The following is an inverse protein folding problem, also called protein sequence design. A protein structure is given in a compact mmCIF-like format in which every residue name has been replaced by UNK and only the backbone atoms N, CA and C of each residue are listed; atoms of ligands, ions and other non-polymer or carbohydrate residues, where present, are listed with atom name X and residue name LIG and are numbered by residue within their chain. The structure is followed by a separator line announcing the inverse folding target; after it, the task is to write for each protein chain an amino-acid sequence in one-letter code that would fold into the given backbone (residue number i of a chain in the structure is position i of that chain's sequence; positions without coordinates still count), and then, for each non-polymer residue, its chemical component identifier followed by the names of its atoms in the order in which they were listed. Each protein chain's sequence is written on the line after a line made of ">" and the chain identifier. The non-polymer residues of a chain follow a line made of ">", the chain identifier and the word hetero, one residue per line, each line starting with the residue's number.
data_IF_403199275020
#
_entry.id   IF_403199275020
#
_cell.length_a   1.000
_cell.length_b   1.000
_cell.length_c   1.000
_cell.angle_alpha   90.00
_cell.angle_beta   90.00
_cell.angle_gamma   90.00
#
_symmetry.space_group_name_H-M   'P 1'
#
loop_
_entity.id
_entity.type
_entity.pdbx_description
1 polymer ?
#
# COMPACT_ATOMS: atom_id res chain seq x y z
N UNK A 1 26.91 44.05 24.13
CA UNK A 1 27.34 44.26 22.69
C UNK A 1 27.96 45.21 22.21
N UNK A 2 27.36 46.75 22.49
CA UNK A 2 28.10 47.98 21.81
C UNK A 2 29.20 48.59 22.33
N UNK A 3 29.26 48.59 23.75
CA UNK A 3 31.11 48.01 24.76
C UNK A 3 31.77 47.89 24.23
N UNK A 4 31.76 46.18 23.90
CA UNK A 4 33.40 45.41 23.76
C UNK A 4 33.09 45.56 21.93
N UNK A 5 32.04 45.76 21.39
CA UNK A 5 31.94 46.40 19.61
C UNK A 5 33.09 47.53 19.04
N UNK A 6 33.06 48.66 20.30
CA UNK A 6 33.35 49.71 20.14
C UNK A 6 35.15 49.76 20.57
N UNK A 7 35.50 48.74 21.27
CA UNK A 7 36.64 48.23 22.35
C UNK A 7 37.54 47.75 21.27
N UNK A 8 36.83 46.78 20.70
CA UNK A 8 38.06 45.91 20.31
C UNK A 8 37.01 45.16 18.87
N UNK A 9 36.48 45.88 18.33
CA UNK A 9 36.04 45.73 16.51
C UNK A 9 36.31 44.40 16.08
N UNK A 10 37.46 44.34 15.39
CA UNK A 10 37.17 42.87 14.92
C UNK A 10 37.56 41.68 15.48
N UNK A 11 37.69 41.49 16.88
CA UNK A 11 37.96 40.46 17.65
C UNK A 11 36.68 40.86 18.81
N UNK A 12 35.72 41.29 17.94
CA UNK A 12 34.81 41.80 19.38
C UNK A 12 33.60 40.08 19.25
N UNK A 13 33.49 39.69 18.18
CA UNK A 13 33.03 38.22 18.10
C UNK A 13 33.63 36.75 18.47
N UNK A 14 34.58 36.93 18.74
CA UNK A 14 35.14 35.95 18.90
C UNK A 14 34.99 36.07 21.13
N UNK A 15 35.91 37.29 21.18
CA UNK A 15 35.48 37.51 22.24
C UNK A 15 33.98 37.26 23.35
N UNK A 16 32.79 37.95 22.06
CA UNK A 16 31.78 37.48 22.69
C UNK A 16 31.32 36.10 22.29
N UNK A 17 31.86 34.84 21.59
CA UNK A 17 31.65 33.44 21.57
C UNK A 17 32.41 33.12 22.58
N UNK A 18 33.64 33.39 23.08
CA UNK A 18 34.36 32.44 24.41
C UNK A 18 33.32 32.99 25.34
N UNK A 19 32.90 34.69 26.14
CA UNK A 19 32.12 34.81 27.03
C UNK A 19 31.05 34.19 27.18
N UNK A 20 30.37 33.26 26.23
CA UNK A 20 29.17 32.43 25.93
C UNK A 20 29.27 31.29 26.14
N UNK A 21 30.27 31.01 26.22
CA UNK A 21 30.40 29.42 26.22
C UNK A 21 31.76 29.06 27.48
N UNK A 22 31.27 30.01 28.29
CA UNK A 22 31.23 29.62 29.84
C UNK A 22 30.75 29.39 30.65
N UNK A 23 31.00 28.29 31.56
CA UNK A 23 30.59 27.38 32.40
C UNK A 23 30.34 28.56 33.99
N UNK A 24 29.11 28.01 34.49
CA UNK A 24 28.91 28.53 35.80
C UNK A 24 29.69 28.93 37.18
N UNK A 25 31.10 28.48 37.20
CA UNK A 25 31.85 28.68 37.75
C UNK A 25 32.99 29.34 37.35
N UNK A 26 33.15 29.27 36.20
CA UNK A 26 34.40 30.08 35.01
C UNK A 26 33.33 31.94 35.47
N UNK A 27 32.18 31.65 35.43
CA UNK A 27 31.27 33.19 35.44
C UNK A 27 31.14 33.80 36.75
N UNK A 28 31.54 32.92 38.14
CA UNK A 28 32.03 33.45 39.42
C UNK A 28 32.74 33.62 39.18
N UNK A 29 33.83 32.67 39.14
CA UNK A 29 35.61 33.58 39.08
C UNK A 29 35.69 35.09 38.26
N UNK A 30 35.06 34.81 37.24
CA UNK A 30 35.36 36.09 36.44
C UNK A 30 34.28 37.21 36.75
N UNK A 31 33.37 37.16 37.70
CA UNK A 31 32.66 37.92 38.75
C UNK A 31 34.02 38.78 39.95
N UNK A 32 34.30 37.61 40.54
CA UNK A 32 35.61 38.00 41.94
C UNK A 32 36.69 38.67 41.02
N UNK A 33 36.89 38.28 40.24
CA UNK A 33 37.89 38.77 39.47
C UNK A 33 37.82 40.52 38.68
N UNK A 34 36.80 41.29 38.75
CA UNK A 34 36.53 42.44 38.26
C UNK A 34 35.65 42.90 39.28
N UNK A 35 35.58 42.53 40.62
CA UNK A 35 34.85 42.93 42.08
C UNK A 35 36.40 43.10 42.65
N UNK A 36 37.67 42.36 42.73
CA UNK A 36 38.84 42.67 42.98
C UNK A 36 40.13 43.27 42.04
N UNK A 37 39.99 43.13 40.76
CA UNK A 37 40.67 43.96 40.26
C UNK A 37 39.97 44.65 39.11
N UNK A 38 40.48 45.67 38.48
CA UNK A 38 39.70 46.40 38.33
C UNK A 38 39.42 46.21 36.21
N UNK A 39 39.39 44.89 35.70
CA UNK A 39 39.42 44.03 34.84
C UNK A 39 39.55 42.68 34.70
N UNK A 40 39.23 41.76 33.81
CA UNK A 40 39.58 40.38 33.86
C UNK A 40 40.24 40.58 32.34
N UNK A 41 41.24 39.74 32.40
CA UNK A 41 42.37 39.08 31.54
C UNK A 41 41.86 37.78 30.52
N UNK A 42 40.90 38.14 29.65
CA UNK A 42 40.32 37.19 28.78
C UNK A 42 41.44 36.97 27.23
N UNK A 43 41.94 35.49 27.62
CA UNK A 43 43.00 34.84 26.28
C UNK A 43 41.87 34.31 25.43
N UNK A 44 41.79 34.98 23.80
CA UNK A 44 41.38 34.71 23.02
C UNK A 44 42.82 34.25 22.14
N UNK A 45 42.14 32.51 21.52
CA UNK A 45 43.42 32.10 20.71
C UNK A 45 45.10 33.32 20.24
N UNK A 46 45.64 32.97 22.13
CA UNK A 46 47.00 33.54 22.36
C UNK A 46 46.79 34.93 22.31
N UNK A 47 45.65 35.81 22.28
CA UNK A 47 45.53 37.35 22.42
C UNK A 47 45.03 37.45 23.98
N UNK A 48 45.66 38.12 24.29
CA UNK A 48 45.08 38.88 25.92
C UNK A 48 44.41 40.12 25.38
N UNK A 49 42.98 39.66 26.32
CA UNK A 49 41.80 41.15 26.24
C UNK A 49 41.38 41.38 27.60
N UNK A 50 41.51 42.51 27.87
CA UNK A 50 41.23 43.17 29.56
C UNK A 50 39.51 43.32 29.39
N UNK A 51 39.11 42.91 29.74
CA UNK A 51 37.15 43.35 29.83
C UNK A 51 37.28 44.08 30.99
N UNK A 52 36.00 44.86 31.27
CA UNK A 52 35.90 45.75 32.88
C UNK A 52 34.73 45.62 32.57
N UNK A 53 34.38 46.59 33.80
CA UNK A 53 33.18 45.93 34.53
C UNK A 53 32.01 46.56 33.41
N UNK A 54 32.30 47.84 33.00
CA UNK A 54 31.47 48.61 32.04
C UNK A 54 31.42 47.85 30.75
N UNK A 55 31.92 46.68 30.19
CA UNK A 55 31.85 45.90 28.98
C UNK A 55 30.74 44.71 29.08
N UNK A 56 30.41 44.10 30.43
CA UNK A 56 29.88 42.90 30.54
C UNK A 56 28.91 43.00 32.37
N UNK A 57 27.47 42.48 32.17
CA UNK A 57 26.24 42.67 32.94
C UNK A 57 26.41 40.90 33.32
N UNK A 58 26.85 40.69 34.58
CA UNK A 58 26.50 39.75 34.91
C UNK A 58 24.90 39.43 35.98
N UNK A 59 24.40 38.66 35.78
CA UNK A 59 22.75 38.62 36.49
C UNK A 59 22.79 37.04 36.41
N UNK A 60 22.32 36.98 37.55
CA UNK A 60 21.33 35.89 37.95
C UNK A 60 19.92 35.49 38.27
N UNK A 61 19.18 34.79 37.74
CA UNK A 61 17.89 34.72 37.81
C UNK A 61 17.37 33.60 37.30
N UNK A 62 16.16 33.28 37.91
CA UNK A 62 15.19 31.90 38.11
C UNK A 62 14.20 31.97 36.77
N UNK A 63 14.53 31.27 35.83
CA UNK A 63 13.78 31.11 34.58
C UNK A 63 13.16 29.67 34.61
N UNK A 64 11.60 30.14 34.70
CA UNK A 64 10.18 28.73 34.57
C UNK A 64 10.27 28.49 33.29
N UNK A 65 10.22 27.31 32.94
CA UNK A 65 10.03 26.72 31.79
C UNK A 65 8.78 25.78 31.41
N UNK A 66 8.01 26.11 30.71
CA UNK A 66 6.33 25.11 31.03
C UNK A 66 6.13 24.16 29.97
N UNK A 67 7.18 24.31 28.55
CA UNK A 67 7.04 23.71 27.57
C UNK A 67 8.60 23.06 27.14
N UNK A 68 8.16 21.77 26.87
CA UNK A 68 9.35 21.29 26.52
C UNK A 68 9.05 20.90 24.12
N UNK A 69 10.11 21.76 24.18
CA UNK A 69 10.52 21.20 22.33
C UNK A 69 10.77 19.81 22.06
N UNK A 70 10.17 18.89 21.83
CA UNK A 70 10.24 17.76 21.26
C UNK A 70 10.49 17.74 20.12
N UNK A 71 11.70 17.21 19.45
CA UNK A 71 11.42 17.04 17.69
C UNK A 71 11.47 15.46 17.38
N UNK A 72 10.47 15.04 16.82
CA UNK A 72 10.11 13.86 16.87
C UNK A 72 10.97 12.77 15.73
N UNK A 73 11.04 11.39 16.11
CA UNK A 73 11.34 10.60 15.26
C UNK A 73 10.53 10.38 14.08
N UNK A 74 11.23 10.22 12.30
CA UNK A 74 10.04 9.80 11.84
C UNK A 74 10.51 8.53 10.86
N UNK A 75 9.53 7.41 11.03
CA UNK A 75 9.66 6.05 10.39
C UNK A 75 8.84 6.52 8.77
N UNK A 76 9.30 6.13 7.61
CA UNK A 76 8.98 6.50 6.85
C UNK A 76 8.85 4.68 5.62
N UNK A 77 7.67 3.91 6.25
CA UNK A 77 7.65 2.73 5.29
C UNK A 77 7.47 3.53 3.75
N UNK A 78 8.16 3.04 2.67
CA UNK A 78 8.08 3.12 1.64
C UNK A 78 7.81 2.22 0.78
N UNK A 79 7.20 1.97 -0.04
CA UNK A 79 6.39 0.82 -0.71
C UNK A 79 6.65 0.45 -2.55
N UNK A 80 7.19 -0.01 -3.42
CA UNK A 80 7.28 0.42 -4.37
C UNK A 80 6.53 -0.76 -5.01
N UNK A 81 5.42 0.07 -5.65
CA UNK A 81 4.17 -0.69 -6.04
C UNK A 81 4.92 -1.25 -7.21
N UNK A 82 5.33 -0.66 -8.13
CA UNK A 82 5.69 -1.39 -9.35
C UNK A 82 6.44 -2.93 -9.23
N UNK A 83 7.70 -2.83 -7.90
CA UNK A 83 8.50 -3.80 -7.80
C UNK A 83 7.49 -5.21 -6.89
N UNK A 84 6.36 -4.51 -6.31
CA UNK A 84 5.35 -5.50 -6.00
C UNK A 84 4.72 -5.89 -6.86
N UNK A 85 3.55 -5.69 -7.59
CA UNK A 85 3.23 -6.06 -9.23
C UNK A 85 4.18 -7.08 -9.78
N UNK A 86 4.91 -6.38 -10.06
CA UNK A 86 6.05 -7.41 -10.78
C UNK A 86 6.40 -8.97 -9.76
N UNK A 87 6.85 -8.86 -8.76
CA UNK A 87 6.55 -10.28 -7.85
C UNK A 87 5.69 -10.41 -8.02
N UNK A 88 4.41 -10.17 -7.67
CA UNK A 88 3.13 -10.49 -7.78
C UNK A 88 2.68 -11.69 -8.87
N UNK A 89 3.20 -11.18 -9.94
CA UNK A 89 3.17 -11.99 -11.22
C UNK A 89 4.53 -13.09 -11.68
N UNK A 90 5.33 -12.86 -11.48
CA UNK A 90 6.50 -13.76 -10.93
C UNK A 90 6.35 -15.23 -10.61
N UNK A 91 6.00 -14.42 -9.15
CA UNK A 91 4.99 -15.77 -8.09
C UNK A 91 3.64 -16.21 -8.33
N UNK A 92 3.42 -15.91 -9.19
CA UNK A 92 1.89 -15.98 -9.64
C UNK A 92 1.48 -16.70 -11.39
N UNK A 93 2.47 -16.76 -11.98
CA UNK A 93 2.43 -17.70 -13.34
C UNK A 93 2.79 -19.07 -13.21
N UNK A 94 2.01 -19.57 -14.01
CA UNK A 94 1.63 -20.81 -13.99
C UNK A 94 1.28 -21.61 -15.45
N UNK A 95 2.09 -22.69 -16.32
CA UNK A 95 1.69 -22.86 -17.60
C UNK A 95 0.63 -24.48 -17.24
N UNK A 96 -0.10 -24.81 -17.77
CA UNK A 96 -1.07 -25.60 -17.41
C UNK A 96 -0.51 -27.00 -18.13
N UNK A 97 -0.72 -27.88 -17.27
CA UNK A 97 0.07 -29.29 -17.51
C UNK A 97 0.02 -30.24 -18.80
N UNK A 98 0.78 -30.36 -19.78
CA UNK A 98 0.52 -31.03 -21.09
C UNK A 98 0.61 -30.08 -22.01
N UNK A 99 0.31 -28.53 -21.65
CA UNK A 99 0.49 -27.58 -22.77
C UNK A 99 1.30 -26.14 -21.68
N UNK A 100 2.67 -26.22 -22.65
CA UNK A 100 3.14 -24.99 -22.17
C UNK A 100 2.39 -23.77 -23.12
N UNK A 101 1.71 -23.76 -24.25
CA UNK A 101 1.07 -22.62 -24.34
C UNK A 101 0.26 -21.85 -23.79
N UNK A 102 -0.05 -23.12 -22.82
CA UNK A 102 -1.66 -22.45 -21.87
C UNK A 102 -0.91 -22.17 -20.84
N UNK A 103 -1.02 -20.35 -20.52
CA UNK A 103 -0.58 -19.99 -19.20
C UNK A 103 -1.80 -19.27 -18.40
N UNK A 104 -1.47 -19.03 -17.23
CA UNK A 104 -2.39 -17.91 -16.18
C UNK A 104 -1.54 -17.71 -15.34
N UNK A 105 -2.18 -16.78 -14.48
CA UNK A 105 -1.80 -16.48 -13.68
C UNK A 105 -2.82 -16.54 -12.33
N UNK A 106 -2.19 -17.12 -11.53
CA UNK A 106 -2.70 -17.93 -9.80
C UNK A 106 -3.14 -16.91 -9.11
N UNK A 107 -3.86 -15.36 -9.55
CA UNK A 107 -3.77 -14.29 -8.65
C UNK A 107 -4.46 -14.56 -7.31
N UNK A 108 -4.48 -14.60 -6.16
CA UNK A 108 -5.50 -14.40 -5.45
C UNK A 108 -6.99 -13.53 -5.83
N UNK A 109 -8.41 -14.12 -5.64
CA UNK A 109 -9.26 -13.82 -5.98
C UNK A 109 -9.60 -11.89 -5.75
N UNK A 110 -8.85 -11.49 -4.52
CA UNK A 110 -9.57 -10.72 -4.03
C UNK A 110 -8.45 -9.20 -4.72
N UNK A 111 -7.56 -10.02 -5.65
CA UNK A 111 -6.99 -8.83 -6.01
C UNK A 111 -6.32 -8.81 -7.55
N UNK A 112 -7.43 -9.60 -8.33
CA UNK A 112 -7.77 -10.19 -9.31
C UNK A 112 -8.04 -9.13 -10.36
N UNK A 113 -7.69 -8.94 -11.61
CA UNK A 113 -7.91 -7.88 -12.59
C UNK A 113 -9.84 -7.68 -12.82
N UNK A 114 -10.11 -8.85 -12.60
CA UNK A 114 -11.68 -9.24 -13.30
C UNK A 114 -12.10 -10.10 -12.21
N UNK A 115 -12.83 -10.03 -11.44
CA UNK A 115 -13.42 -11.35 -10.60
C UNK A 115 -14.26 -12.35 -11.54
N UNK A 116 -14.72 -12.05 -12.59
CA UNK A 116 -15.42 -13.42 -13.06
C UNK A 116 -15.26 -13.01 -14.47
N UNK A 117 -15.60 -13.68 -15.25
CA UNK A 117 -15.89 -14.03 -17.02
C UNK A 117 -17.12 -14.34 -16.97
N UNK A 118 -18.03 -13.81 -18.01
CA UNK A 118 -19.61 -14.40 -18.78
C UNK A 118 -19.30 -14.85 -19.86
N UNK A 119 -19.27 -16.54 -20.21
CA UNK A 119 -18.81 -17.28 -21.55
C UNK A 119 -20.50 -17.41 -21.68
N UNK A 120 -20.90 -17.61 -22.85
CA UNK A 120 -22.31 -18.27 -23.36
C UNK A 120 -21.45 -19.46 -24.13
N UNK A 121 -21.78 -20.89 -24.05
CA UNK A 121 -21.07 -21.58 -24.72
C UNK A 121 -21.07 -21.43 -26.07
N UNK A 122 -21.83 -20.84 -26.95
CA UNK A 122 -21.84 -20.81 -28.61
C UNK A 122 -22.34 -19.47 -29.02
N UNK A 123 -22.76 -18.87 -29.63
CA UNK A 123 -23.48 -17.72 -30.46
C UNK A 123 -24.48 -17.90 -30.30
N UNK A 124 -25.38 -19.06 -29.78
CA UNK A 124 -26.81 -19.26 -29.72
C UNK A 124 -27.69 -17.60 -28.94
N UNK A 125 -28.79 -17.71 -30.02
CA UNK A 125 -29.29 -16.00 -29.74
C UNK A 125 -29.83 -15.93 -28.17
N UNK A 126 -30.52 -17.14 -27.74
CA UNK A 126 -31.17 -17.59 -26.59
C UNK A 126 -30.75 -17.42 -25.29
N UNK A 127 -28.91 -17.60 -25.72
CA UNK A 127 -27.90 -17.35 -24.20
C UNK A 127 -27.65 -15.10 -24.30
N UNK A 128 -28.01 -14.62 -25.23
CA UNK A 128 -27.59 -13.40 -24.90
C UNK A 128 -28.71 -12.61 -23.93
N UNK A 129 -30.18 -13.44 -23.68
CA UNK A 129 -30.54 -12.39 -22.28
C UNK A 129 -29.59 -12.76 -21.22
N UNK A 130 -29.63 -13.89 -21.04
CA UNK A 130 -28.92 -14.95 -19.27
C UNK A 130 -27.56 -13.87 -19.47
N UNK A 131 -27.00 -13.34 -20.28
CA UNK A 131 -25.86 -12.94 -20.31
C UNK A 131 -25.86 -11.35 -19.55
N UNK A 132 -26.70 -10.71 -20.53
CA UNK A 132 -26.98 -9.46 -20.06
C UNK A 132 -27.26 -9.31 -18.72
N UNK A 133 -28.40 -10.02 -18.61
CA UNK A 133 -28.68 -10.54 -16.64
C UNK A 133 -27.86 -10.39 -15.53
N UNK A 134 -26.79 -11.41 -15.95
CA UNK A 134 -26.07 -11.99 -15.53
C UNK A 134 -25.16 -10.72 -14.77
N UNK A 135 -25.06 -10.01 -15.91
CA UNK A 135 -23.72 -9.44 -16.61
C UNK A 135 -24.26 -7.96 -15.41
N UNK A 136 -25.72 -7.65 -15.42
CA UNK A 136 -26.14 -6.56 -14.36
C UNK A 136 -26.38 -6.95 -13.58
N UNK A 137 -26.36 -8.04 -12.97
CA UNK A 137 -26.27 -8.69 -11.57
C UNK A 137 -24.99 -8.21 -10.65
N UNK A 138 -24.15 -8.86 -11.61
CA UNK A 138 -22.59 -8.82 -10.91
C UNK A 138 -21.97 -7.88 -10.62
N UNK A 139 -22.68 -6.73 -11.90
CA UNK A 139 -22.63 -5.06 -11.26
C UNK A 139 -23.26 -4.59 -10.30
N UNK A 140 -24.31 -4.58 -10.03
CA UNK A 140 -25.17 -4.37 -8.78
C UNK A 140 -24.34 -4.76 -7.58
N UNK A 141 -23.76 -6.02 -7.69
CA UNK A 141 -22.97 -6.64 -6.19
C UNK A 141 -21.40 -6.07 -6.27
N UNK A 142 -21.20 -5.51 -6.64
CA UNK A 142 -19.43 -4.82 -7.06
C UNK A 142 -18.93 -5.74 -7.77
N UNK A 143 -19.03 -6.74 -8.30
CA UNK A 143 -18.56 -7.56 -8.95
C UNK A 143 -17.89 -7.74 -10.01
N UNK A 144 -16.60 -6.64 -10.37
CA UNK A 144 -16.22 -6.14 -11.92
C UNK A 144 -16.13 -7.38 -12.44
N UNK A 145 -16.96 -8.32 -14.07
CA UNK A 145 -16.74 -9.25 -14.76
C UNK A 145 -16.43 -8.67 -15.86
N UNK A 146 -15.96 -9.65 -16.95
CA UNK A 146 -15.85 -9.47 -18.22
C UNK A 146 -16.79 -10.67 -19.21
N UNK A 147 -17.45 -9.87 -19.67
CA UNK A 147 -18.24 -10.68 -20.79
C UNK A 147 -17.27 -11.26 -21.76
N UNK A 148 -17.24 -12.57 -22.22
CA UNK A 148 -16.46 -12.97 -23.77
C UNK A 148 -17.45 -13.29 -24.60
N UNK A 149 -18.13 -13.22 -25.25
CA UNK A 149 -19.41 -13.84 -26.24
C UNK A 149 -18.76 -13.70 -28.07
N UNK A 150 -17.29 -13.54 -28.00
CA UNK A 150 -16.18 -13.90 -29.08
C UNK A 150 -16.35 -15.43 -29.79
N UNK A 151 -16.11 -15.31 -31.18
CA UNK A 151 -16.08 -16.24 -31.95
C UNK A 151 -15.03 -17.14 -31.72
N UNK A 152 -15.22 -18.57 -31.27
CA UNK A 152 -14.34 -19.21 -30.74
C UNK A 152 -15.22 -20.55 -29.85
N UNK A 153 -14.49 -21.93 -29.81
CA UNK A 153 -14.65 -22.79 -28.71
C UNK A 153 -14.64 -22.44 -26.78
N UNK A 154 -15.57 -22.56 -26.56
CA UNK A 154 -15.40 -22.05 -25.01
C UNK A 154 -14.26 -22.28 -24.38
N UNK A 155 -13.62 -23.37 -24.44
CA UNK A 155 -12.14 -23.99 -24.42
C UNK A 155 -11.08 -22.68 -24.73
N UNK A 156 -11.06 -22.03 -26.12
CA UNK A 156 -10.44 -20.85 -26.25
C UNK A 156 -10.65 -19.96 -25.62
N UNK A 157 -12.13 -19.65 -25.23
CA UNK A 157 -12.34 -18.62 -24.12
C UNK A 157 -12.13 -18.60 -22.70
N UNK A 158 -11.83 -19.80 -21.99
CA UNK A 158 -11.35 -19.85 -20.74
C UNK A 158 -9.74 -19.66 -21.29
N UNK A 159 -9.40 -20.19 -22.18
CA UNK A 159 -7.64 -19.59 -22.02
C UNK A 159 -7.51 -18.35 -21.75
N UNK A 160 -8.31 -17.63 -22.61
CA UNK A 160 -8.12 -15.94 -22.55
C UNK A 160 -8.47 -15.22 -21.57
N UNK A 161 -9.73 -15.80 -20.26
CA UNK A 161 -9.88 -15.35 -19.42
C UNK A 161 -8.61 -16.01 -18.60
N UNK A 162 -8.12 -16.95 -18.10
CA UNK A 162 -6.84 -17.78 -17.50
C UNK A 162 -6.00 -16.76 -17.32
N UNK A 163 -5.27 -16.71 -19.02
CA UNK A 163 -4.10 -15.72 -18.89
C UNK A 163 -4.01 -13.95 -18.58
N UNK A 164 -5.78 -13.62 -17.93
CA UNK A 164 -5.46 -12.36 -17.90
C UNK A 164 -6.11 -12.53 -16.01
N UNK A 165 -5.63 -13.91 -15.58
CA UNK A 165 -5.89 -13.78 -14.10
C UNK A 165 -7.31 -14.00 -13.71
N UNK A 166 -8.30 -14.00 -14.42
CA UNK A 166 -10.01 -13.86 -13.52
C UNK A 166 -10.32 -15.39 -13.04
N UNK A 167 -10.25 -15.45 -11.96
CA UNK A 167 -10.06 -16.71 -10.74
C UNK A 167 -11.76 -17.18 -11.16
N UNK A 168 -12.84 -16.78 -11.46
CA UNK A 168 -14.29 -17.66 -11.71
C UNK A 168 -14.41 -17.32 -13.36
N UNK A 169 -15.03 -18.36 -14.13
CA UNK A 169 -15.91 -18.52 -14.86
C UNK A 169 -17.26 -18.59 -14.90
N UNK A 170 -18.36 -18.33 -15.27
CA UNK A 170 -19.60 -18.50 -15.40
C UNK A 170 -19.82 -18.55 -16.91
N UNK A 171 -19.91 -20.09 -16.81
CA UNK A 171 -20.86 -20.30 -18.29
C UNK A 171 -22.18 -20.98 -18.45
N UNK A 172 -22.57 -20.25 -19.38
CA UNK A 172 -24.35 -20.49 -20.21
C UNK A 172 -24.18 -21.24 -21.02
N UNK A 173 -25.12 -22.75 -21.19
CA UNK A 173 -25.26 -23.65 -21.36
C UNK A 173 -26.41 -23.96 -22.12
N UNK A 174 -26.86 -25.01 -22.67
CA UNK A 174 -28.34 -25.34 -23.08
C UNK A 174 -29.19 -25.63 -21.79
N UNK A 175 -28.22 -26.26 -21.13
CA UNK A 175 -29.60 -26.24 -19.69
C UNK A 175 -29.69 -25.26 -18.78
N UNK A 176 -28.80 -24.24 -19.19
CA UNK A 176 -28.98 -22.63 -18.71
C UNK A 176 -30.67 -22.39 -19.17
N UNK A 177 -31.17 -23.16 -20.24
CA UNK A 177 -32.19 -22.38 -20.78
C UNK A 177 -33.74 -23.32 -20.47
N UNK A 178 -33.17 -24.34 -19.56
CA UNK A 178 -34.38 -25.39 -19.18
C UNK A 178 -34.51 -25.09 -17.66
N UNK A 179 -35.47 -24.85 -17.52
CA UNK A 179 -36.42 -24.46 -15.79
C UNK A 179 -35.75 -26.29 -14.87
N UNK A 180 -35.85 -25.93 -13.60
CA UNK A 180 -35.14 -24.11 -13.22
C UNK A 180 -33.61 -23.64 -13.67
N UNK A 181 -33.42 -22.72 -13.79
CA UNK A 181 -32.22 -22.36 -14.58
C UNK A 181 -31.16 -22.15 -13.56
N UNK A 182 -29.95 -22.96 -14.13
CA UNK A 182 -28.71 -22.79 -13.64
C UNK A 182 -27.89 -23.04 -14.61
N UNK A 183 -26.55 -22.20 -13.78
CA UNK A 183 -25.04 -21.81 -14.98
C UNK A 183 -23.94 -22.95 -14.48
N UNK A 184 -22.87 -23.05 -15.05
CA UNK A 184 -21.62 -23.69 -14.62
C UNK A 184 -20.91 -22.43 -14.25
N UNK A 185 -20.32 -22.76 -12.96
CA UNK A 185 -19.01 -21.96 -12.11
C UNK A 185 -17.95 -22.38 -12.28
N UNK A 186 -17.18 -21.98 -13.13
CA UNK A 186 -15.68 -22.92 -13.46
C UNK A 186 -14.59 -22.15 -12.41
N UNK A 187 -13.42 -22.66 -11.37
CA UNK A 187 -12.41 -21.94 -11.07
C UNK A 187 -11.22 -22.36 -11.79
N UNK A 188 -10.47 -21.42 -11.79
CA UNK A 188 -9.28 -21.43 -12.50
C UNK A 188 -8.06 -22.41 -12.43
N UNK A 189 -8.05 -22.05 -10.78
CA UNK A 189 -6.34 -23.05 -10.32
C UNK A 189 -6.59 -23.88 -10.80
N UNK A 190 -7.46 -24.96 -10.50
CA UNK A 190 -8.14 -25.94 -10.39
C UNK A 190 -8.97 -26.52 -11.41
N UNK A 191 -10.01 -25.95 -12.52
CA UNK A 191 -10.50 -26.32 -13.41
C UNK A 191 -11.75 -27.09 -13.45
N UNK A 192 -11.84 -26.82 -11.99
CA UNK A 192 -13.15 -27.82 -11.70
C UNK A 192 -14.34 -26.85 -12.05
N UNK A 193 -15.72 -27.24 -11.81
CA UNK A 193 -16.59 -27.32 -12.07
C UNK A 193 -18.20 -27.38 -11.22
N UNK A 194 -18.71 -26.39 -11.10
CA UNK A 194 -19.48 -26.69 -10.17
C UNK A 194 -20.98 -26.17 -10.87
N UNK A 195 -21.96 -26.58 -10.86
CA UNK A 195 -23.56 -26.10 -11.11
C UNK A 195 -24.49 -25.40 -10.13
N UNK A 196 -24.86 -24.32 -10.41
CA UNK A 196 -25.23 -23.06 -9.45
C UNK A 196 -26.63 -23.10 -10.49
N UNK A 197 -27.65 -22.75 -9.67
CA UNK A 197 -28.73 -21.90 -9.55
C UNK A 197 -28.44 -20.74 -10.36
N UNK A 198 -29.36 -19.95 -11.04
CA UNK A 198 -28.60 -18.39 -11.83
C UNK A 198 -28.58 -17.69 -10.78
N UNK A 199 -30.08 -17.66 -9.50
CA UNK A 199 -29.99 -16.72 -8.67
C UNK A 199 -29.23 -16.94 -7.54
N UNK A 200 -28.37 -17.79 -7.41
CA UNK A 200 -27.60 -17.77 -6.68
C UNK A 200 -25.97 -17.46 -6.88
N UNK A 201 -25.50 -17.53 -8.38
CA UNK A 201 -24.14 -17.46 -8.88
C UNK A 201 -23.36 -16.68 -8.72
N UNK A 202 -24.28 -15.44 -8.81
CA UNK A 202 -24.02 -13.76 -8.86
C UNK A 202 -23.49 -13.39 -6.89
N UNK A 203 -24.35 -14.03 -6.10
CA UNK A 203 -23.81 -14.08 -4.56
C UNK A 203 -22.87 -14.51 -4.31
N UNK A 204 -22.48 -15.96 -4.86
CA UNK A 204 -21.69 -17.02 -4.42
C UNK A 204 -19.98 -16.02 -4.96
N UNK A 205 -20.42 -15.59 -6.26
CA UNK A 205 -19.31 -15.40 -7.18
C UNK A 205 -18.87 -14.07 -6.01
N UNK A 206 -19.31 -12.87 -5.49
CA UNK A 206 -19.12 -11.59 -5.08
C UNK A 206 -18.33 -12.65 -3.61
N UNK A 207 -19.32 -13.56 -2.70
CA UNK A 207 -18.75 -14.16 -1.66
C UNK A 207 -16.91 -14.82 -1.73
N UNK A 208 -17.19 -15.45 -3.30
CA UNK A 208 -15.68 -15.96 -3.27
C UNK A 208 -14.08 -14.84 -3.31
N UNK A 209 -14.88 -13.56 -4.56
CA UNK A 209 -14.13 -12.97 -4.83
C UNK A 209 -13.35 -12.02 -3.87
N UNK A 210 -14.35 -11.68 -2.75
CA UNK A 210 -14.20 -11.18 -1.52
C UNK A 210 -13.20 -11.67 -0.41
N UNK A 211 -13.20 -13.18 -0.79
CA UNK A 211 -12.69 -14.37 0.45
C UNK A 211 -13.23 -14.29 1.47
N UNK A 212 -14.77 -13.87 1.22
CA UNK A 212 -15.88 -14.64 2.48
C UNK A 212 -15.72 -16.22 2.24
N UNK A 213 -15.82 -17.09 1.21
CA UNK A 213 -15.43 -18.02 0.96
C UNK A 213 -14.51 -18.63 0.24
N UNK A 214 -14.33 -19.80 0.45
CA UNK A 214 -13.27 -20.51 -0.47
C UNK A 214 -13.85 -21.50 -1.66
N UNK A 215 -13.29 -21.82 -2.48
CA UNK A 215 -13.88 -22.63 -3.24
C UNK A 215 -14.25 -24.05 -2.73
N UNK A 216 -13.53 -24.73 -1.81
CA UNK A 216 -13.65 -26.20 -1.37
C UNK A 216 -14.91 -25.93 -0.50
N UNK A 217 -15.12 -24.55 0.17
CA UNK A 217 -16.97 -24.65 0.77
C UNK A 217 -17.84 -24.33 -0.27
N UNK A 218 -17.33 -23.62 -1.95
CA UNK A 218 -18.52 -23.76 -2.15
C UNK A 218 -18.77 -25.20 -3.33
N UNK A 219 -17.73 -25.78 -3.28
CA UNK A 219 -18.01 -27.92 -3.90
C UNK A 219 -18.63 -27.89 -2.92
N UNK A 220 -18.53 -28.16 -1.42
CA UNK A 220 -19.56 -28.94 -0.35
C UNK A 220 -20.98 -28.45 -0.76
N UNK A 221 -21.17 -27.32 -1.38
CA UNK A 221 -22.57 -26.80 -1.33
C UNK A 221 -23.35 -27.39 -2.71
N UNK A 222 -22.43 -27.30 -3.89
CA UNK A 222 -23.27 -27.53 -5.29
C UNK A 222 -22.81 -28.75 -6.05
N UNK A 223 -23.50 -29.21 -6.45
CA UNK A 223 -23.03 -30.30 -7.53
C UNK A 223 -22.08 -29.99 -8.25
N UNK A 224 -20.79 -31.72 -8.33
CA UNK A 224 -20.01 -31.08 -9.51
C UNK A 224 -20.58 -31.37 -10.57
N UNK A 225 -20.03 -30.61 -11.88
CA UNK A 225 -20.57 -30.87 -13.13
C UNK A 225 -18.98 -31.23 -13.91
N UNK A 226 -19.56 -32.36 -14.03
CA UNK A 226 -18.89 -33.19 -15.42
C UNK A 226 -19.35 -33.42 -16.50
N UNK A 227 -18.54 -33.26 -17.40
CA UNK A 227 -18.82 -32.92 -18.99
C UNK A 227 -19.89 -33.61 -19.59
N UNK A 228 -20.92 -33.02 -19.62
CA UNK A 228 -21.67 -34.06 -20.33
C UNK A 228 -20.76 -35.00 -21.85
N UNK A 229 -20.88 -35.70 -21.74
CA UNK A 229 -20.36 -36.76 -23.03
C UNK A 229 -21.67 -36.93 -24.15
N UNK A 230 -21.31 -35.91 -25.08
CA UNK A 230 -22.28 -35.82 -26.00
C UNK A 230 -22.91 -37.13 -26.86
#
# INVERSE_FOLDING_TARGET
>A
MAVIGKAFKKDSKDIARVLKDLNEDEISNVEKELESQNGYKLNVDGKEFNITKDMVIISRGQKTVHVEEVIPAVIEPSFGIGRIMYAIWEHNFRTRPGDEMRTYFALPAVVAPYKCSVLPLSGHPDFVPFVATLSEELTSLGVLCRVDDSSGSIGRRYTRTDEIAIPFGITIDFDSLKEPHSVTLRERDTMEQIRVPLDQVAPLVRDLAFGKRTWDGAKCCYPKFEQQEA
#
